data_IF_388278396187
#
_entry.id   IF_388278396187
#
_cell.length_a   1.000
_cell.length_b   1.000
_cell.length_c   1.000
_cell.angle_alpha   90.00
_cell.angle_beta   90.00
_cell.angle_gamma   90.00
#
_symmetry.space_group_name_H-M   'P 1'
#
loop_
_entity.id
_entity.type
_entity.pdbx_description
1 polymer ?
#
# COMPACT_ATOMS: atom_id res chain seq x y z
N UNK A 1 -31.82 20.87 28.81
CA UNK A 1 -31.18 19.92 28.74
C UNK A 1 -30.14 20.00 28.21
N UNK A 2 -29.23 19.87 28.90
CA UNK A 2 -27.41 19.87 28.98
C UNK A 2 -27.28 18.89 28.16
N UNK A 3 -27.05 19.10 26.87
CA UNK A 3 -26.61 18.07 25.93
C UNK A 3 -25.07 17.24 26.17
N UNK A 4 -25.05 16.54 25.95
CA UNK A 4 -24.03 15.75 26.55
C UNK A 4 -22.32 15.87 25.44
N UNK A 5 -21.35 16.06 25.98
CA UNK A 5 -20.32 16.53 25.40
C UNK A 5 -19.38 15.53 25.83
N UNK A 6 -18.17 15.57 24.24
CA UNK A 6 -17.02 15.09 25.30
C UNK A 6 -16.52 15.92 26.25
N UNK A 7 -15.48 15.60 26.87
CA UNK A 7 -14.37 16.62 27.13
C UNK A 7 -13.31 17.12 26.71
N UNK A 8 -12.02 18.26 26.87
CA UNK A 8 -10.95 18.54 26.40
C UNK A 8 -10.12 17.01 26.62
N UNK A 9 -10.05 16.23 27.13
CA UNK A 9 -9.14 14.75 27.39
C UNK A 9 -9.53 13.73 26.15
N UNK A 10 -10.52 13.83 25.56
CA UNK A 10 -11.48 13.06 24.79
C UNK A 10 -10.25 12.27 23.79
N UNK A 11 -9.09 12.77 23.32
CA UNK A 11 -8.13 12.31 22.80
C UNK A 11 -7.13 11.22 23.46
N UNK A 12 -6.95 11.45 24.85
CA UNK A 12 -6.30 10.68 25.95
C UNK A 12 -7.49 9.58 26.21
N UNK A 13 -8.52 9.47 26.29
CA UNK A 13 -9.39 8.72 26.71
C UNK A 13 -9.76 7.71 25.66
N UNK A 14 -9.95 8.21 24.69
CA UNK A 14 -10.67 7.55 23.17
C UNK A 14 -11.98 7.93 23.10
N UNK A 15 -12.52 7.93 22.14
CA UNK A 15 -14.06 8.39 21.88
C UNK A 15 -14.75 7.34 22.32
N UNK A 16 -14.33 5.98 22.57
CA UNK A 16 -14.86 4.56 23.08
C UNK A 16 -15.72 4.69 24.57
N UNK A 17 -14.73 5.64 25.28
CA UNK A 17 -15.00 6.00 26.47
C UNK A 17 -16.43 6.74 26.89
N UNK A 18 -17.16 7.31 25.82
CA UNK A 18 -18.21 8.39 25.55
C UNK A 18 -19.08 7.60 25.08
N UNK A 19 -20.24 8.50 25.30
CA UNK A 19 -21.56 7.69 24.55
C UNK A 19 -21.85 8.40 23.28
N UNK A 20 -22.32 8.00 22.47
CA UNK A 20 -22.68 8.38 21.10
C UNK A 20 -23.26 9.75 20.89
N UNK A 21 -24.33 10.19 22.07
CA UNK A 21 -24.66 11.59 22.08
C UNK A 21 -23.78 12.53 22.52
N UNK A 22 -22.74 11.97 23.02
CA UNK A 22 -21.66 13.26 23.78
C UNK A 22 -21.00 13.25 22.32
N UNK A 23 -20.62 12.38 21.61
CA UNK A 23 -20.38 12.64 20.19
C UNK A 23 -21.07 13.76 19.58
N UNK A 24 -22.65 13.24 19.32
CA UNK A 24 -23.10 14.26 18.33
C UNK A 24 -23.04 15.62 18.83
N UNK A 25 -23.48 15.73 20.35
CA UNK A 25 -23.45 16.54 21.17
C UNK A 25 -22.48 17.56 20.85
N UNK A 26 -21.07 17.13 20.44
CA UNK A 26 -20.42 17.97 20.59
C UNK A 26 -19.83 17.91 18.71
N UNK A 27 -20.51 17.51 18.05
CA UNK A 27 -20.56 17.49 16.68
C UNK A 27 -21.29 19.01 16.39
N UNK A 28 -22.54 18.90 17.10
CA UNK A 28 -23.47 19.60 16.51
C UNK A 28 -23.21 21.16 17.17
N UNK A 29 -22.24 20.85 18.27
CA UNK A 29 -22.23 22.23 19.00
C UNK A 29 -20.91 23.05 18.29
N UNK A 30 -20.37 22.22 17.32
CA UNK A 30 -19.06 23.18 16.41
C UNK A 30 -19.90 23.10 14.86
N UNK A 31 -21.34 23.11 14.75
CA UNK A 31 -21.79 22.84 13.24
C UNK A 31 -21.76 22.43 12.46
N UNK A 32 -21.95 20.64 12.81
CA UNK A 32 -22.03 19.27 12.15
C UNK A 32 -23.33 18.89 12.90
N UNK A 33 -24.80 18.91 11.83
CA UNK A 33 -25.99 18.32 11.98
C UNK A 33 -25.54 16.67 11.71
N UNK A 34 -25.90 15.92 12.34
CA UNK A 34 -25.66 14.35 11.42
C UNK A 34 -26.52 13.48 12.16
N UNK A 35 -27.45 12.69 12.16
CA UNK A 35 -28.18 11.61 12.92
C UNK A 35 -27.48 10.45 12.24
N UNK A 36 -28.02 9.16 12.90
CA UNK A 36 -27.72 7.95 12.11
C UNK A 36 -28.27 7.44 10.96
N UNK A 37 -29.26 8.14 10.52
CA UNK A 37 -30.31 7.99 9.00
C UNK A 37 -29.23 8.08 8.19
N UNK A 38 -28.54 9.96 8.15
CA UNK A 38 -28.35 10.56 7.07
C UNK A 38 -26.60 9.77 7.12
N UNK A 39 -26.04 9.65 8.04
CA UNK A 39 -24.72 9.05 8.20
C UNK A 39 -24.72 7.43 7.13
N UNK A 40 -25.69 6.74 7.84
CA UNK A 40 -25.77 5.22 7.27
C UNK A 40 -26.18 5.81 5.19
N UNK A 41 -26.63 6.73 5.07
CA UNK A 41 -26.82 6.89 3.47
C UNK A 41 -25.48 7.33 2.93
N UNK A 42 -24.94 8.39 3.84
CA UNK A 42 -23.53 8.94 2.80
C UNK A 42 -22.69 7.62 3.09
N UNK A 43 -22.42 7.06 4.24
CA UNK A 43 -21.62 5.76 4.36
C UNK A 43 -21.94 4.22 3.57
N UNK A 44 -23.19 4.36 3.06
CA UNK A 44 -22.93 3.93 1.34
C UNK A 44 -22.40 4.13 0.34
N UNK A 45 -21.85 5.06 0.24
CA UNK A 45 -21.05 5.29 -1.05
C UNK A 45 -19.85 6.04 -0.83
N UNK A 46 -19.46 6.09 0.87
CA UNK A 46 -18.47 7.15 1.00
C UNK A 46 -17.73 6.41 2.08
N UNK A 47 -16.27 6.52 2.54
CA UNK A 47 -15.57 5.37 3.30
C UNK A 47 -15.36 6.97 4.16
N UNK A 48 -14.98 6.80 5.62
CA UNK A 48 -14.60 7.88 6.71
C UNK A 48 -13.77 8.86 6.18
N UNK A 49 -12.78 8.60 5.85
CA UNK A 49 -12.10 9.94 5.38
C UNK A 49 -12.71 10.28 4.30
N UNK A 50 -13.05 10.36 3.28
CA UNK A 50 -14.53 11.06 2.55
C UNK A 50 -15.40 11.79 3.14
N UNK A 51 -16.09 11.09 3.91
CA UNK A 51 -16.98 11.90 5.06
C UNK A 51 -16.56 12.38 5.88
N UNK A 52 -15.07 12.52 6.48
CA UNK A 52 -14.50 13.54 6.99
C UNK A 52 -14.00 14.62 6.62
N UNK A 53 -13.49 14.51 5.42
CA UNK A 53 -13.08 15.70 4.82
C UNK A 53 -14.58 16.54 3.97
N UNK A 54 -15.43 15.99 3.89
CA UNK A 54 -17.22 16.50 3.62
C UNK A 54 -16.93 17.50 4.78
N UNK A 55 -17.18 17.07 6.23
CA UNK A 55 -17.23 17.69 7.51
C UNK A 55 -16.66 18.71 7.79
N UNK A 56 -15.34 18.77 7.61
CA UNK A 56 -14.24 19.77 7.55
C UNK A 56 -14.76 20.86 6.54
N UNK A 57 -15.37 21.16 5.62
CA UNK A 57 -15.73 22.22 4.91
C UNK A 57 -16.89 23.50 5.76
N UNK A 58 -17.43 22.64 6.76
CA UNK A 58 -18.22 23.47 7.88
C UNK A 58 -17.92 23.12 9.17
N UNK A 59 -16.39 22.40 9.83
CA UNK A 59 -16.14 22.47 10.92
C UNK A 59 -15.46 23.39 11.51
N UNK A 60 -16.52 24.39 12.75
CA UNK A 60 -15.76 25.41 13.08
C UNK A 60 -15.27 25.12 14.46
N UNK A 61 -14.89 24.30 14.97
CA UNK A 61 -13.81 23.43 16.54
C UNK A 61 -12.54 24.06 15.91
N UNK A 62 -11.52 24.65 16.89
CA UNK A 62 -10.29 24.48 16.98
C UNK A 62 -9.63 23.77 18.10
N UNK A 63 -8.29 24.25 18.46
CA UNK A 63 -7.61 23.61 19.77
C UNK A 63 -7.75 21.92 20.08
N UNK A 64 -8.20 21.82 20.51
CA UNK A 64 -8.39 19.94 21.32
C UNK A 64 -9.32 19.41 20.41
N UNK A 65 -10.72 20.19 19.76
CA UNK A 65 -11.11 19.74 19.05
C UNK A 65 -10.98 19.70 17.10
N UNK A 66 -10.43 20.67 17.35
CA UNK A 66 -9.57 20.78 15.93
C UNK A 66 -10.01 19.24 15.05
N UNK A 67 -9.11 18.08 15.41
CA UNK A 67 -8.77 17.27 14.72
C UNK A 67 -10.06 15.99 15.29
N UNK A 68 -11.47 16.62 15.61
CA UNK A 68 -12.34 15.64 16.31
C UNK A 68 -12.76 14.69 14.67
N UNK A 69 -12.90 15.83 13.40
CA UNK A 69 -14.14 14.87 12.23
C UNK A 69 -13.43 13.57 12.34
N UNK A 70 -12.44 13.53 11.60
CA UNK A 70 -12.07 12.33 11.22
C UNK A 70 -12.13 10.94 12.14
N UNK A 71 -11.60 10.82 13.90
CA UNK A 71 -11.84 10.08 15.17
C UNK A 71 -13.28 10.19 15.07
N UNK A 72 -14.38 11.10 15.05
CA UNK A 72 -15.90 10.81 15.17
C UNK A 72 -16.52 9.74 13.69
N UNK A 73 -16.12 9.81 12.68
CA UNK A 73 -16.56 9.28 11.54
C UNK A 73 -15.83 7.79 12.08
N UNK A 74 -14.92 7.94 12.07
CA UNK A 74 -14.48 6.08 12.71
C UNK A 74 -15.24 5.47 13.55
N UNK A 75 -15.12 6.23 14.69
CA UNK A 75 -16.26 5.80 15.99
C UNK A 75 -17.52 5.65 15.75
N UNK A 76 -18.43 6.72 15.14
CA UNK A 76 -19.75 6.33 14.18
C UNK A 76 -19.66 5.21 13.65
N UNK A 77 -18.86 5.38 12.26
CA UNK A 77 -18.74 4.09 11.57
C UNK A 77 -18.82 2.59 12.29
N UNK A 78 -17.91 2.39 13.37
CA UNK A 78 -18.10 1.18 14.16
C UNK A 78 -19.18 1.17 15.19
N UNK A 79 -20.18 1.90 15.39
CA UNK A 79 -21.04 2.05 15.99
C UNK A 79 -22.48 1.90 15.32
N UNK A 80 -22.07 2.23 14.07
CA UNK A 80 -23.34 2.25 13.21
C UNK A 80 -23.37 1.60 11.80
N UNK A 81 -22.52 1.23 11.04
CA UNK A 81 -22.10 0.21 10.20
C UNK A 81 -21.15 -0.75 10.36
N UNK A 82 -20.66 -1.03 11.23
CA UNK A 82 -20.35 -2.34 11.62
C UNK A 82 -19.98 -3.16 10.90
N UNK A 83 -18.92 -2.86 9.50
CA UNK A 83 -18.74 -3.29 8.46
C UNK A 83 -16.84 -2.31 8.80
N UNK A 84 -15.87 -3.52 8.65
CA UNK A 84 -14.57 -2.95 8.58
C UNK A 84 -14.10 -1.60 7.80
N UNK A 85 -13.50 -0.82 8.28
CA UNK A 85 -12.93 0.61 7.92
C UNK A 85 -11.27 0.98 7.43
N UNK A 86 -11.14 1.42 6.85
CA UNK A 86 -10.14 1.70 6.17
C UNK A 86 -9.19 1.69 7.03
N UNK A 87 -8.91 2.81 7.90
CA UNK A 87 -8.33 2.50 9.09
C UNK A 87 -8.08 1.45 10.08
N UNK A 88 -9.03 0.40 9.97
CA UNK A 88 -9.17 -0.91 10.44
C UNK A 88 -7.38 -2.18 10.40
N UNK A 89 -7.79 -2.03 8.42
CA UNK A 89 -7.12 -2.76 7.95
C UNK A 89 -5.46 -2.02 8.04
N UNK A 90 -5.47 -0.86 7.97
CA UNK A 90 -4.03 -0.07 7.85
C UNK A 90 -3.23 -0.39 8.91
N UNK A 91 -3.82 -0.48 10.31
CA UNK A 91 -3.84 -0.58 11.71
C UNK A 91 -3.23 -2.06 11.63
N UNK A 92 -3.95 -2.86 11.73
CA UNK A 92 -3.79 -4.52 11.54
C UNK A 92 -2.49 -4.85 10.98
N UNK A 93 -2.41 -4.36 9.54
CA UNK A 93 -1.39 -4.38 8.56
C UNK A 93 -0.23 -3.98 9.07
N UNK A 94 0.24 -2.60 9.95
CA UNK A 94 1.18 -2.32 10.58
C UNK A 94 1.32 -3.51 11.94
N UNK A 95 0.84 -3.78 12.05
CA UNK A 95 1.01 -4.55 13.23
C UNK A 95 1.24 -5.66 13.05
N UNK A 96 1.03 -6.47 11.71
CA UNK A 96 1.52 -7.81 11.09
C UNK A 96 3.02 -7.69 10.82
N UNK A 97 3.22 -5.96 10.15
CA UNK A 97 4.76 -5.97 9.76
C UNK A 97 5.52 -5.54 11.19
N UNK A 98 5.17 -5.13 12.03
CA UNK A 98 5.74 -5.11 13.59
C UNK A 98 5.96 -5.87 14.44
N UNK A 99 4.99 -6.86 14.04
CA UNK A 99 5.27 -8.86 15.10
C UNK A 99 6.41 -9.38 13.88
N UNK A 100 6.09 -8.89 12.64
CA UNK A 100 7.26 -9.67 11.64
C UNK A 100 8.61 -9.66 11.68
N UNK A 101 9.03 -8.07 12.01
CA UNK A 101 10.60 -7.82 12.37
C UNK A 101 10.67 -8.14 13.41
N UNK A 102 9.69 -8.14 14.40
CA UNK A 102 9.57 -9.02 15.82
C UNK A 102 10.40 -10.83 15.74
N UNK A 103 9.39 -11.58 14.69
CA UNK A 103 9.88 -12.88 14.57
C UNK A 103 10.80 -13.07 13.83
N UNK A 104 11.11 -12.14 13.18
CA UNK A 104 13.04 -12.76 12.36
C UNK A 104 14.30 -12.48 13.42
N UNK A 105 13.64 -11.59 14.97
CA UNK A 105 14.56 -11.45 15.72
C UNK A 105 14.16 -12.50 16.99
N UNK A 106 12.91 -13.94 16.65
CA UNK A 106 13.05 -15.07 17.32
C UNK A 106 12.15 -14.80 18.94
N UNK A 107 11.03 -13.39 18.19
CA UNK A 107 9.70 -13.03 19.57
C UNK A 107 8.60 -13.72 18.84
N UNK A 108 7.52 -14.39 19.61
CA UNK A 108 6.14 -14.39 19.36
C UNK A 108 5.60 -13.66 19.18
N UNK A 109 4.26 -13.73 18.43
CA UNK A 109 2.87 -13.27 17.87
C UNK A 109 2.94 -13.10 16.63
N UNK A 110 3.86 -13.28 15.70
CA UNK A 110 3.30 -12.77 13.94
C UNK A 110 2.43 -13.95 13.84
N UNK A 111 2.31 -15.11 14.15
CA UNK A 111 1.19 -15.96 13.74
C UNK A 111 -0.44 -15.30 13.96
N UNK A 112 -0.40 -14.93 15.77
CA UNK A 112 -1.73 -14.21 15.75
C UNK A 112 -1.66 -12.91 14.98
N UNK A 113 -1.05 -11.96 14.46
CA UNK A 113 -0.80 -10.76 13.86
C UNK A 113 -1.49 -11.10 12.70
N UNK A 114 -1.08 -12.41 12.09
CA UNK A 114 -1.30 -12.76 10.47
C UNK A 114 -2.86 -13.36 10.20
N UNK A 115 -3.39 -13.50 11.23
CA UNK A 115 -4.76 -14.08 11.41
C UNK A 115 -6.05 -13.06 12.13
N UNK A 116 -5.30 -12.31 12.39
CA UNK A 116 -5.88 -10.77 13.08
C UNK A 116 -6.30 -10.28 11.25
N UNK A 117 -4.70 -10.08 10.65
CA UNK A 117 -4.50 -9.42 9.31
C UNK A 117 -5.56 -9.82 8.21
N UNK A 118 -5.52 -11.35 8.19
CA UNK A 118 -6.31 -12.01 7.27
C UNK A 118 -7.50 -11.98 7.44
N UNK A 119 -8.11 -12.10 8.81
CA UNK A 119 -9.64 -11.69 9.60
C UNK A 119 -10.06 -10.24 8.58
N UNK A 120 -8.89 -9.57 8.73
CA UNK A 120 -10.04 -8.19 8.35
C UNK A 120 -9.58 -7.67 6.89
N UNK A 121 -8.57 -8.54 5.91
CA UNK A 121 -8.17 -8.68 4.99
C UNK A 121 -9.83 -9.36 4.09
N UNK A 122 -10.29 -10.52 4.54
CA UNK A 122 -11.25 -11.32 4.21
C UNK A 122 -12.89 -10.35 4.50
N UNK A 123 -12.72 -9.39 5.09
CA UNK A 123 -13.68 -8.09 5.33
C UNK A 123 -13.74 -6.89 4.47
N UNK A 124 -12.59 -6.79 3.53
CA UNK A 124 -12.76 -5.32 2.35
C UNK A 124 -13.30 -5.86 1.55
N UNK A 125 -13.97 -4.23 1.18
CA UNK A 125 -14.71 -4.79 0.24
C UNK A 125 -14.72 -5.09 -1.70
N UNK A 126 -15.64 -5.62 -2.31
CA UNK A 126 -15.24 -6.21 -3.62
C UNK A 126 -15.92 -5.58 -4.55
N UNK A 127 -15.49 -5.47 -5.55
CA UNK A 127 -15.78 -4.50 -6.79
C UNK A 127 -15.18 -3.11 -6.51
N UNK A 128 -16.38 -2.35 -7.57
CA UNK A 128 -16.19 -1.00 -7.51
C UNK A 128 -15.62 -0.14 -6.25
N UNK A 129 -16.33 -0.30 -4.87
CA UNK A 129 -15.86 0.19 -3.81
C UNK A 129 -14.45 -0.18 -3.18
N UNK A 130 -13.54 -1.21 -3.66
CA UNK A 130 -12.56 -1.87 -3.43
C UNK A 130 -11.41 -0.29 -3.48
N UNK A 131 -11.60 0.14 -4.55
CA UNK A 131 -10.16 0.80 -5.21
C UNK A 131 -10.54 1.80 -4.12
N UNK A 132 -11.36 2.29 -3.74
CA UNK A 132 -11.28 4.07 -2.71
C UNK A 132 -11.31 3.15 -1.25
N UNK A 133 -11.82 2.44 -1.18
CA UNK A 133 -11.26 1.47 0.22
C UNK A 133 -9.61 1.23 0.32
N UNK A 134 -9.21 0.79 -0.23
CA UNK A 134 -7.97 0.83 -0.65
C UNK A 134 -6.74 2.09 -0.65
N UNK A 135 -7.31 2.76 -1.48
CA UNK A 135 -6.80 4.66 -1.23
C UNK A 135 -6.56 4.85 0.06
N UNK A 136 -7.78 4.86 0.71
CA UNK A 136 -7.97 5.20 2.49
C UNK A 136 -6.96 4.64 2.82
N UNK A 137 -6.87 2.99 2.68
CA UNK A 137 -5.85 1.96 3.87
C UNK A 137 -4.42 3.01 3.28
N UNK A 138 -4.15 3.03 1.82
CA UNK A 138 -2.76 3.43 2.02
C UNK A 138 -2.81 5.07 2.72
N UNK A 139 -3.51 5.57 2.40
CA UNK A 139 -3.66 7.02 3.47
C UNK A 139 -3.02 6.88 4.48
N UNK A 140 -3.79 6.02 5.49
CA UNK A 140 -3.31 5.60 6.70
C UNK A 140 -2.07 4.83 7.21
N UNK A 141 -1.69 3.99 6.18
CA UNK A 141 -0.28 3.09 6.42
C UNK A 141 1.03 3.84 6.19
N UNK A 142 0.73 5.73 6.10
CA UNK A 142 1.75 6.72 5.68
C UNK A 142 3.53 6.05 6.62
N UNK A 143 4.27 6.04 6.21
CA UNK A 143 5.53 5.40 6.56
C UNK A 143 5.58 3.76 7.12
N UNK A 144 5.46 3.22 6.39
CA UNK A 144 5.84 1.56 6.52
C UNK A 144 7.30 1.25 6.37
N UNK A 145 7.95 0.67 7.43
CA UNK A 145 9.60 0.95 6.94
C UNK A 145 9.99 -0.60 5.90
N UNK A 146 8.94 -1.38 6.13
CA UNK A 146 9.40 -2.94 5.67
C UNK A 146 8.20 -3.01 4.69
N UNK A 147 8.77 -3.76 3.50
CA UNK A 147 7.80 -4.01 2.28
C UNK A 147 7.59 -5.06 2.87
N UNK A 148 6.20 -5.81 2.19
CA UNK A 148 5.16 -6.90 2.62
C UNK A 148 6.20 -8.38 1.93
N UNK A 149 6.36 -7.83 0.90
CA UNK A 149 7.62 -9.01 -0.29
C UNK A 149 8.74 -9.24 0.53
N UNK A 150 9.33 -8.22 1.23
CA UNK A 150 10.70 -8.22 1.77
C UNK A 150 10.33 -9.03 2.82
N UNK A 151 9.66 -8.76 3.91
CA UNK A 151 9.24 -9.74 5.09
C UNK A 151 8.84 -11.17 4.64
N UNK A 152 7.69 -11.46 3.84
CA UNK A 152 7.87 -12.67 3.26
C UNK A 152 8.75 -13.63 2.79
N UNK A 153 9.89 -12.96 1.69
CA UNK A 153 11.26 -13.57 1.71
C UNK A 153 11.89 -14.12 2.86
N UNK A 154 12.24 -13.29 4.27
CA UNK A 154 13.29 -12.92 5.34
C UNK A 154 12.68 -14.20 6.00
N UNK A 155 10.86 -14.26 6.30
CA UNK A 155 10.38 -15.70 7.05
C UNK A 155 10.72 -16.78 6.07
N UNK A 156 10.68 -16.48 4.76
CA UNK A 156 10.96 -17.75 4.42
C UNK A 156 12.40 -18.03 4.51
N UNK A 157 13.31 -16.87 4.49
CA UNK A 157 14.82 -17.88 4.80
C UNK A 157 14.76 -18.10 5.98
N UNK A 158 14.37 -17.48 6.93
CA UNK A 158 14.85 -17.55 8.21
C UNK A 158 13.54 -19.21 8.55
N UNK A 159 12.93 -19.88 7.62
CA UNK A 159 12.41 -21.71 8.01
C UNK A 159 10.73 -21.61 8.09
N UNK A 160 10.53 -19.92 8.58
CA UNK A 160 9.18 -19.58 8.31
C UNK A 160 8.13 -19.71 7.69
N UNK A 161 8.21 -20.98 6.66
CA UNK A 161 7.75 -21.04 5.10
C UNK A 161 6.53 -20.75 5.28
N UNK A 162 5.62 -21.87 6.02
CA UNK A 162 4.06 -21.68 6.01
C UNK A 162 3.60 -20.11 6.17
N UNK A 163 4.17 -19.48 7.41
CA UNK A 163 4.12 -18.12 7.66
C UNK A 163 4.16 -16.95 6.25
N UNK A 164 5.11 -17.26 5.64
CA UNK A 164 6.07 -16.80 4.75
C UNK A 164 4.53 -16.79 3.39
N UNK A 165 4.02 -18.08 3.02
CA UNK A 165 3.06 -18.36 1.94
C UNK A 165 2.16 -17.73 2.49
N UNK A 166 1.32 -17.87 3.89
CA UNK A 166 0.02 -16.86 4.10
C UNK A 166 0.63 -15.03 4.11
N UNK A 167 1.46 -14.92 3.96
CA UNK A 167 2.08 -13.30 3.60
C UNK A 167 1.85 -13.59 2.44
N UNK A 168 1.96 -13.67 1.78
CA UNK A 168 2.62 -13.85 -0.08
C UNK A 168 0.59 -14.06 0.26
N UNK A 169 0.06 -14.91 0.07
CA UNK A 169 -1.80 -14.78 -0.39
C UNK A 169 -2.41 -13.35 0.13
N UNK A 170 -2.22 -13.23 1.84
CA UNK A 170 -2.44 -12.28 2.42
C UNK A 170 -2.12 -10.77 1.35
N UNK A 171 -0.95 -10.64 0.66
CA UNK A 171 -0.61 -9.55 -0.25
C UNK A 171 -0.87 -9.08 -1.66
N UNK A 172 -1.52 -10.59 -1.99
CA UNK A 172 -1.81 -10.99 -2.99
C UNK A 172 -3.29 -10.24 -3.22
N UNK A 173 -3.98 -10.54 -2.45
CA UNK A 173 -5.22 -10.49 -1.60
C UNK A 173 -5.53 -8.99 -1.55
N UNK A 174 -5.23 -8.14 -1.33
CA UNK A 174 -4.47 -6.70 -0.96
C UNK A 174 -4.36 -5.93 -1.95
N UNK A 175 -3.41 -6.35 -2.32
CA UNK A 175 -2.74 -5.62 -4.09
C UNK A 175 -2.42 -6.29 -4.99
N UNK A 176 -3.69 -6.98 -5.69
CA UNK A 176 -3.70 -7.82 -7.16
C UNK A 176 -2.55 -7.38 -7.95
N UNK A 177 -2.44 -5.89 -7.95
CA UNK A 177 -1.22 -5.40 -8.78
C UNK A 177 -0.14 -6.06 -9.31
N UNK A 178 0.64 -6.85 -8.01
CA UNK A 178 1.47 -7.12 -7.31
C UNK A 178 1.73 -8.35 -7.68
N UNK A 179 0.98 -9.09 -7.93
CA UNK A 179 0.22 -11.22 -7.69
C UNK A 179 1.61 -11.60 -8.55
N UNK A 180 2.38 -12.62 -7.45
CA UNK A 180 3.22 -13.29 -8.13
C UNK A 180 4.80 -13.18 -8.17
N UNK A 181 4.77 -11.35 -7.25
CA UNK A 181 6.20 -11.29 -6.81
C UNK A 181 6.34 -11.62 -6.07
N UNK A 182 5.84 -12.09 -4.69
CA UNK A 182 6.53 -12.02 -3.70
C UNK A 182 6.55 -13.87 -3.64
N UNK A 183 5.35 -14.11 -4.49
CA UNK A 183 5.32 -15.70 -4.45
C UNK A 183 6.96 -16.37 -5.11
N UNK A 184 7.37 -15.60 -5.83
CA UNK A 184 8.69 -15.83 -6.65
C UNK A 184 9.93 -15.48 -5.93
N UNK A 185 9.82 -14.70 -5.10
CA UNK A 185 11.36 -14.33 -3.84
C UNK A 185 10.99 -14.92 -2.72
N UNK A 186 9.93 -16.04 -2.42
CA UNK A 186 9.77 -17.08 -1.04
C UNK A 186 10.22 -18.08 -2.17
N UNK A 187 9.62 -18.36 -3.01
CA UNK A 187 10.20 -19.57 -3.90
C UNK A 187 11.74 -19.85 -4.30
N UNK A 188 12.54 -18.52 -4.56
CA UNK A 188 13.41 -18.16 -4.68
C UNK A 188 14.75 -18.72 -3.13
N UNK A 189 13.89 -17.79 -2.32
CA UNK A 189 14.40 -18.33 -0.71
C UNK A 189 14.50 -19.36 -0.14
N UNK A 190 13.14 -20.52 -0.87
CA UNK A 190 13.02 -22.19 -0.52
C UNK A 190 14.15 -22.62 -1.87
N UNK A 191 14.70 -21.83 -2.05
CA UNK A 191 15.74 -22.55 -3.33
C UNK A 191 15.74 -22.95 -4.51
N UNK A 192 14.72 -22.37 -5.41
CA UNK A 192 13.70 -22.59 -6.16
C UNK A 192 13.95 -21.21 -7.59
N UNK A 193 15.21 -20.85 -7.65
CA UNK A 193 16.04 -19.79 -8.59
C UNK A 193 15.72 -19.42 -9.57
N UNK A 194 15.89 -20.38 -10.19
CA UNK A 194 15.80 -20.59 -11.44
C UNK A 194 13.90 -20.75 -11.90
N UNK A 195 13.33 -21.23 -11.31
CA UNK A 195 11.69 -21.29 -11.30
C UNK A 195 11.14 -19.73 -10.97
N UNK A 196 11.78 -19.04 -10.14
CA UNK A 196 11.62 -17.54 -9.20
C UNK A 196 11.78 -16.95 -10.59
N UNK A 197 12.93 -16.91 -11.29
CA UNK A 197 13.66 -16.32 -12.22
C UNK A 197 13.15 -15.97 -13.23
N UNK A 198 12.35 -16.98 -13.67
CA UNK A 198 11.35 -17.91 -14.91
C UNK A 198 9.65 -16.70 -14.71
N UNK A 199 9.52 -16.62 -13.40
CA UNK A 199 7.67 -16.36 -13.20
C UNK A 199 8.23 -14.81 -13.39
N UNK A 200 9.25 -14.61 -12.78
CA UNK A 200 9.65 -12.82 -12.75
C UNK A 200 9.60 -12.41 -14.35
N UNK A 201 10.23 -13.08 -15.25
CA UNK A 201 10.94 -12.63 -16.24
C UNK A 201 9.52 -12.81 -16.91
N UNK A 202 8.44 -13.84 -16.50
CA UNK A 202 7.25 -13.57 -17.53
C UNK A 202 6.18 -12.45 -17.29
N UNK A 203 6.23 -11.79 -15.79
CA UNK A 203 5.79 -10.69 -15.01
C UNK A 203 6.46 -9.51 -15.60
N UNK A 204 7.39 -9.45 -15.63
CA UNK A 204 8.09 -7.90 -17.10
C UNK A 204 7.54 -7.75 -17.99
N UNK A 205 7.98 -8.86 -18.78
CA UNK A 205 7.45 -9.35 -20.36
C UNK A 205 5.98 -9.10 -20.34
N UNK A 206 5.06 -9.25 -18.90
CA UNK A 206 3.34 -8.97 -20.00
C UNK A 206 2.84 -7.40 -19.92
N UNK A 207 2.75 -6.92 -21.10
CA UNK A 207 1.97 -6.25 -21.93
C UNK A 207 0.62 -5.91 -21.24
N UNK A 208 -0.07 -6.80 -20.58
CA UNK A 208 -1.57 -6.41 -20.56
C UNK A 208 -1.28 -6.04 -18.82
N UNK A 209 -0.17 -6.38 -18.26
CA UNK A 209 -0.03 -5.81 -16.78
C UNK A 209 0.46 -4.42 -16.65
N UNK A 210 -0.55 -4.01 -14.82
CA UNK A 210 0.02 -2.33 -15.09
C UNK A 210 1.85 -2.15 -14.98
N UNK A 211 2.03 -1.06 -15.30
CA UNK A 211 3.45 -0.89 -15.76
C UNK A 211 3.92 -1.16 -14.59
N UNK A 212 4.01 -0.55 -13.37
CA UNK A 212 3.88 -0.71 -11.83
C UNK A 212 4.45 -1.94 -11.33
N UNK A 213 3.39 -2.63 -11.58
CA UNK A 213 3.39 -3.96 -11.11
C UNK A 213 4.48 -5.04 -12.30
N UNK A 214 4.67 -4.30 -13.00
CA UNK A 214 6.38 -4.60 -14.08
C UNK A 214 7.43 -4.24 -13.44
N UNK A 215 7.48 -3.20 -13.37
CA UNK A 215 8.70 -2.23 -12.12
C UNK A 215 8.39 -3.55 -11.15
N UNK A 216 7.97 -3.81 -10.28
CA UNK A 216 7.86 -4.63 -8.90
C UNK A 216 8.57 -6.31 -9.16
N UNK A 217 8.42 -6.58 -10.71
CA UNK A 217 8.85 -8.01 -11.00
C UNK A 217 10.94 -7.65 -11.35
N UNK A 218 10.95 -6.21 -11.52
CA UNK A 218 12.04 -5.71 -11.98
C UNK A 218 12.66 -5.65 -10.79
N UNK A 219 12.36 -5.20 -9.83
CA UNK A 219 13.21 -5.19 -8.53
C UNK A 219 13.38 -6.46 -8.01
N UNK A 220 12.22 -7.24 -8.08
CA UNK A 220 12.52 -8.37 -7.34
C UNK A 220 14.09 -9.41 -8.50
N UNK A 221 14.04 -8.90 -9.59
CA UNK A 221 15.11 -9.61 -10.56
C UNK A 221 16.63 -9.08 -9.88
N UNK A 222 16.47 -7.61 -10.24
CA UNK A 222 17.63 -7.17 -9.45
C UNK A 222 18.09 -7.54 -7.96
N UNK A 223 16.90 -7.90 -7.04
CA UNK A 223 16.92 -8.05 -6.00
C UNK A 223 17.69 -9.47 -5.74
N UNK A 224 17.42 -10.71 -6.57
CA UNK A 224 17.95 -11.96 -6.71
C UNK A 224 19.00 -11.73 -7.35
N UNK A 225 19.90 -11.03 -7.98
CA UNK A 225 20.84 -11.15 -8.44
C UNK A 225 20.89 -11.35 -10.12
N UNK A 226 19.77 -11.33 -10.40
CA UNK A 226 19.27 -11.63 -11.96
C UNK A 226 18.15 -10.57 -12.56
N UNK A 227 19.77 -9.28 -13.02
CA UNK A 227 18.76 -8.60 -13.80
C UNK A 227 18.52 -8.67 -15.13
N UNK A 228 19.68 -9.62 -15.70
CA UNK A 228 19.68 -9.48 -17.19
C UNK A 228 18.22 -9.60 -18.22
N UNK A 229 17.20 -10.53 -17.46
CA UNK A 229 16.02 -10.40 -17.92
C UNK A 229 14.91 -9.35 -18.45
N UNK A 230 15.36 -8.17 -17.22
CA UNK A 230 14.82 -7.02 -16.99
C UNK A 230 15.07 -6.32 -18.29
N UNK A 231 16.62 -6.08 -18.64
CA UNK A 231 16.77 -5.19 -19.32
C UNK A 231 16.00 -4.72 -20.85
N UNK A 232 16.04 -5.64 -21.56
CA UNK A 232 15.37 -5.37 -23.03
C UNK A 232 14.00 -4.79 -22.41
N UNK A 233 13.05 -5.36 -21.93
CA UNK A 233 11.72 -4.81 -21.47
C UNK A 233 11.49 -3.34 -20.70
N UNK A 234 12.49 -3.18 -19.46
CA UNK A 234 12.62 -1.78 -18.98
C UNK A 234 12.94 -0.79 -20.11
N UNK A 235 13.79 -0.97 -21.32
CA UNK A 235 14.06 0.22 -21.82
C UNK A 235 12.62 0.37 -22.89
N UNK A 236 11.98 -0.80 -23.71
CA UNK A 236 10.92 -0.61 -24.12
C UNK A 236 10.23 -0.47 -23.58
N UNK A 237 10.00 -0.28 -22.10
CA UNK A 237 8.86 0.47 -21.41
C UNK A 237 9.39 1.93 -21.44
N UNK A 238 10.64 2.49 -20.86
CA UNK A 238 10.66 4.14 -20.76
C UNK A 238 10.78 4.54 -22.02
N UNK A 239 11.03 3.86 -23.64
CA UNK A 239 10.72 4.64 -24.80
C UNK A 239 9.35 4.79 -24.71
N UNK A 240 8.27 3.97 -24.40
CA UNK A 240 7.04 3.90 -24.27
C UNK A 240 6.19 4.80 -23.21
N UNK A 241 7.24 4.78 -22.05
CA UNK A 241 6.80 6.33 -20.87
C UNK A 241 6.59 7.35 -21.70
N UNK A 242 8.25 7.67 -22.28
CA UNK A 242 8.86 8.39 -22.84
C UNK A 242 7.95 9.09 -23.74
N UNK A 243 7.40 8.94 -24.91
CA UNK A 243 6.58 8.73 -26.15
C UNK A 243 5.21 9.10 -25.80
N UNK A 244 4.69 8.41 -24.40
CA UNK A 244 3.14 9.21 -23.59
C UNK A 244 3.14 10.56 -23.25
N UNK A 245 4.24 10.92 -22.50
CA UNK A 245 4.74 12.00 -21.80
C UNK A 245 4.20 11.44 -20.48
N UNK A 246 4.52 10.11 -20.09
CA UNK A 246 4.63 9.51 -18.61
C UNK A 246 5.57 9.54 -17.71
N UNK A 247 5.99 10.95 -17.56
CA UNK A 247 7.73 11.37 -17.14
C UNK A 247 7.47 10.83 -15.47
N UNK A 248 6.39 10.36 -14.53
CA UNK A 248 6.80 10.00 -13.12
C UNK A 248 7.23 8.35 -13.73
N UNK A 249 6.27 7.36 -14.61
CA UNK A 249 6.61 6.04 -15.16
C UNK A 249 8.65 6.47 -15.22
N UNK A 250 8.82 6.81 -16.70
CA UNK A 250 9.99 7.16 -17.38
C UNK A 250 11.49 7.40 -16.18
N UNK A 251 10.73 8.37 -15.35
CA UNK A 251 11.71 8.62 -13.92
C UNK A 251 12.23 7.44 -13.58
N UNK A 252 11.29 6.25 -13.16
CA UNK A 252 11.24 5.18 -12.20
C UNK A 252 12.41 4.23 -13.03
N UNK A 253 11.59 3.95 -14.24
CA UNK A 253 12.16 3.32 -15.32
C UNK A 253 13.67 3.45 -15.24
N UNK A 254 14.25 4.85 -15.74
CA UNK A 254 15.32 5.31 -16.02
C UNK A 254 16.25 4.94 -14.73
N UNK A 255 16.23 5.04 -13.70
CA UNK A 255 16.90 4.71 -12.16
C UNK A 255 17.29 2.90 -12.30
N UNK A 256 16.27 2.58 -12.61
CA UNK A 256 16.31 0.88 -12.33
C UNK A 256 17.11 0.61 -14.08
N UNK A 257 17.23 0.94 -14.92
CA UNK A 257 18.01 0.67 -16.30
C UNK A 257 19.23 1.21 -15.91
N UNK A 258 19.30 2.36 -15.48
CA UNK A 258 20.89 2.57 -14.71
C UNK A 258 21.48 1.83 -13.96
N UNK A 259 21.01 0.85 -13.14
CA UNK A 259 20.87 0.29 -11.95
C UNK A 259 21.17 -1.65 -12.84
N UNK A 260 20.47 -1.76 -13.89
CA UNK A 260 20.23 -3.29 -14.79
C UNK A 260 21.39 -3.07 -15.77
N UNK A 261 22.07 -1.75 -15.94
CA UNK A 261 22.89 -1.27 -16.60
C UNK A 261 24.31 -1.60 -16.31
N UNK A 262 24.51 -1.46 -14.87
CA UNK A 262 25.65 -1.04 -13.65
C UNK A 262 26.26 -3.02 -13.85
N UNK A 263 25.11 -3.49 -13.64
CA UNK A 263 25.23 -4.95 -13.05
C UNK A 263 25.44 -6.03 -14.37
N UNK A 264 24.83 -5.45 -15.87
CA UNK A 264 25.51 -6.22 -17.19
C UNK A 264 26.24 -5.90 -17.91
N UNK A 265 26.75 -4.67 -17.31
CA UNK A 265 27.85 -4.21 -18.23
C UNK A 265 29.24 -4.90 -19.16
N UNK A 266 29.24 -6.12 -18.36
CA UNK A 266 30.37 -7.43 -19.13
C UNK A 266 30.04 -8.09 -20.05
N UNK A 267 28.68 -7.65 -20.05
CA UNK A 267 28.09 -8.40 -21.25
C UNK A 267 27.81 -8.09 -22.59
N UNK A 268 28.88 -9.02 -23.87
CA UNK A 268 29.00 -8.77 -25.09
C UNK A 268 28.00 -8.48 -25.62
N UNK A 269 26.82 -9.08 -25.71
CA UNK A 269 25.67 -8.98 -26.57
C UNK A 269 24.77 -7.81 -26.23
N UNK A 270 25.27 -6.46 -25.58
CA UNK A 270 24.15 -5.04 -25.08
C UNK A 270 24.77 -4.14 -26.21
N UNK A 271 25.34 -4.01 -26.94
CA UNK A 271 25.65 -2.88 -27.81
C UNK A 271 24.51 -2.41 -28.21
N UNK A 272 23.68 -2.69 -28.98
CA UNK A 272 22.58 -1.74 -28.97
C UNK A 272 21.67 -1.50 -27.83
N UNK A 273 21.41 -1.96 -26.83
CA UNK A 273 20.74 -1.72 -25.81
C UNK A 273 21.96 -0.06 -25.07
N UNK A 274 22.79 -0.60 -25.28
CA UNK A 274 23.68 0.78 -24.71
C UNK A 274 23.38 1.93 -25.87
N UNK A 275 23.37 1.95 -26.62
CA UNK A 275 22.71 2.98 -27.97
C UNK A 275 21.16 3.33 -27.59
N UNK A 276 20.60 2.80 -26.88
CA UNK A 276 19.08 2.82 -26.86
C UNK A 276 19.20 3.39 -25.22
N UNK A 277 19.46 2.91 -24.49
CA UNK A 277 20.41 3.43 -23.07
C UNK A 277 20.52 5.29 -23.33
N UNK A 278 21.45 5.47 -23.85
CA UNK A 278 22.34 6.58 -23.89
C UNK A 278 21.14 7.79 -24.80
N UNK A 279 20.46 7.33 -25.52
CA UNK A 279 19.31 8.39 -26.05
C UNK A 279 17.93 8.42 -24.88
N UNK A 280 18.10 7.88 -23.93
CA UNK A 280 17.18 7.71 -23.30
C UNK A 280 17.73 8.43 -21.84
N UNK A 281 18.73 8.71 -21.53
CA UNK A 281 19.91 8.94 -20.97
C UNK A 281 19.88 10.55 -21.04
N UNK A 282 19.74 11.09 -22.53
CA UNK A 282 20.03 12.32 -23.29
C UNK A 282 18.54 13.27 -22.90
N UNK A 283 17.49 12.15 -23.55
CA UNK A 283 16.22 12.41 -23.15
C UNK A 283 15.78 12.75 -21.82
N UNK A 284 16.63 12.68 -20.66
CA UNK A 284 16.03 12.66 -19.41
C UNK A 284 16.57 14.11 -19.02
N UNK A 285 18.23 14.33 -18.90
CA UNK A 285 18.78 15.59 -19.24
C UNK A 285 17.76 17.08 -20.04
N UNK A 286 17.73 16.45 -21.13
CA UNK A 286 17.01 17.90 -22.09
C UNK A 286 15.53 18.25 -21.03
N UNK A 287 14.97 17.14 -20.97
CA UNK A 287 13.71 17.34 -19.58
C UNK A 287 13.49 18.01 -18.20
N UNK A 288 14.85 17.59 -17.61
CA UNK A 288 15.23 18.35 -15.98
C UNK A 288 15.88 19.42 -16.32
N UNK A 289 15.87 20.12 -17.71
CA UNK A 289 16.60 21.55 -17.61
C UNK A 289 15.12 22.42 -18.09
N UNK A 290 13.85 21.70 -17.71
CA UNK A 290 13.24 23.08 -18.86
C UNK A 290 11.87 22.83 -17.68
N UNK A 291 12.47 22.41 -16.41
CA UNK A 291 11.51 22.56 -15.21
C UNK A 291 12.53 23.58 -13.89
#
# INVERSE_FOLDING_TARGET
MTQERLDKQWQKKGLTAYSTDAILGTLGHYGLTIDEAAFKSAAATKFPLELAMGWAETWKATGPFGPLPVPAVEELWRRWVKSVQPSDVAVSLRALLIAGDAALKGKDGFTQALETMESKASQVPAGDPRERFMAEVVLHLRNVSTPIDVLAEELAQAGKVAEAERLVKLEESLFPLRAGVSAALVAAAKGQVEPAVTALTTLVKDGAKDPYARVSAMDALLRLNRPRPAYTPALEMAEVALEKHDHELFDELMRRLQRIHQATAELPEEATNHVRLDALLDALQHHHHHH
#
